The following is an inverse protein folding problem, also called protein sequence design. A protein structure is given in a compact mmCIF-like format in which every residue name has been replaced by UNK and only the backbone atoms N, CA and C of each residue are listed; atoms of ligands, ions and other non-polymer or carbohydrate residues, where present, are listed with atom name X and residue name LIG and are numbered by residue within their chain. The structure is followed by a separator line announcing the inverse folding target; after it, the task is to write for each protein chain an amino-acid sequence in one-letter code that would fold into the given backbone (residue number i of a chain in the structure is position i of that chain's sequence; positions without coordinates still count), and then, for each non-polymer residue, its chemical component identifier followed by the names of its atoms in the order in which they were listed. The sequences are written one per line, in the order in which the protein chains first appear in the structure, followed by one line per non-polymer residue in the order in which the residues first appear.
data_IF_537204524937
#
_entry.id   IF_537204524937
#
_cell.length_a   1.000
_cell.length_b   1.000
_cell.length_c   1.000
_cell.angle_alpha   90.00
_cell.angle_beta   90.00
_cell.angle_gamma   90.00
#
_symmetry.space_group_name_H-M   'P 1'
#
loop_
_entity.id
_entity.type
_entity.pdbx_description
1 polymer ?
#
# COMPACT_ATOMS: atom_id res chain seq x y z
N UNK A 1 -24.95 -12.87 -8.73
CA UNK A 1 -23.63 -12.80 -9.77
C UNK A 1 -23.32 -11.92 -10.19
N UNK A 2 -23.63 -12.02 -11.88
CA UNK A 2 -23.55 -10.68 -12.55
C UNK A 2 -22.64 -9.41 -11.50
N UNK A 3 -23.33 -8.89 -10.55
CA UNK A 3 -22.83 -7.66 -9.61
C UNK A 3 -21.30 -8.26 -9.30
N UNK A 4 -21.31 -9.25 -8.69
CA UNK A 4 -20.00 -9.48 -7.84
C UNK A 4 -18.83 -9.58 -9.10
N UNK A 5 -19.35 -10.17 -10.45
CA UNK A 5 -18.29 -10.48 -11.32
C UNK A 5 -17.83 -8.50 -11.74
N UNK A 6 -18.89 -7.67 -11.91
CA UNK A 6 -18.75 -6.29 -11.93
C UNK A 6 -17.89 -5.41 -11.04
N UNK A 7 -18.06 -5.67 -9.87
CA UNK A 7 -17.44 -5.29 -8.36
C UNK A 7 -15.94 -5.71 -8.67
N UNK A 8 -15.71 -6.65 -9.15
CA UNK A 8 -14.55 -7.68 -9.13
C UNK A 8 -13.47 -6.81 -10.34
N UNK A 9 -13.94 -6.96 -11.32
CA UNK A 9 -13.81 -5.80 -12.61
C UNK A 9 -13.20 -4.63 -12.31
N UNK A 10 -14.04 -4.09 -11.44
CA UNK A 10 -13.83 -2.42 -11.28
C UNK A 10 -12.39 -2.69 -9.79
N UNK A 11 -12.37 -3.47 -9.60
CA UNK A 11 -11.65 -3.44 -8.36
C UNK A 11 -9.81 -3.64 -9.12
N UNK A 12 -10.15 -4.67 -10.13
CA UNK A 12 -8.87 -4.75 -11.15
C UNK A 12 -7.75 -3.62 -11.02
N UNK A 13 -8.77 -2.02 -11.34
CA UNK A 13 -7.70 -1.13 -11.30
C UNK A 13 -7.30 -0.40 -10.73
N UNK A 14 -7.29 -0.45 -9.15
CA UNK A 14 -7.01 0.01 -8.48
C UNK A 14 -5.89 -0.46 -7.68
N UNK A 15 -6.19 -2.11 -7.76
CA UNK A 15 -5.30 -3.27 -7.63
C UNK A 15 -4.26 -2.85 -8.48
N UNK A 16 -4.34 -2.86 -9.64
CA UNK A 16 -2.95 -2.88 -10.72
C UNK A 16 -2.04 -1.90 -9.87
N UNK A 17 -2.70 -0.28 -9.61
CA UNK A 17 -1.99 0.89 -9.23
C UNK A 17 -1.00 0.80 -8.18
N UNK A 18 -2.10 -0.31 -6.74
CA UNK A 18 -1.07 -0.38 -5.71
C UNK A 18 0.53 -1.20 -6.05
N UNK A 19 0.29 -2.30 -7.07
CA UNK A 19 1.21 -3.18 -7.65
C UNK A 19 2.66 -2.06 -8.20
N UNK A 20 2.00 -1.08 -9.62
CA UNK A 20 3.27 -0.37 -9.71
C UNK A 20 3.63 0.86 -9.42
N UNK A 21 2.53 1.83 -8.41
CA UNK A 21 3.21 3.05 -7.85
C UNK A 21 4.49 2.79 -7.12
N UNK A 22 3.49 1.82 -6.31
CA UNK A 22 4.80 2.03 -4.89
C UNK A 22 6.20 1.69 -5.28
N UNK A 23 6.45 0.68 -6.28
CA UNK A 23 7.69 0.02 -6.79
C UNK A 23 8.36 1.11 -7.38
N UNK A 24 7.58 2.35 -8.21
CA UNK A 24 8.68 3.58 -8.96
C UNK A 24 8.55 4.49 -8.04
N UNK A 25 7.81 5.23 -6.93
CA UNK A 25 8.28 5.53 -5.86
C UNK A 25 9.33 5.77 -5.28
N UNK A 26 9.67 4.27 -4.91
CA UNK A 26 10.92 3.82 -4.07
C UNK A 26 11.92 3.68 -5.35
N UNK A 27 11.99 3.67 -6.76
CA UNK A 27 13.19 3.48 -7.38
C UNK A 27 13.72 5.62 -7.40
N UNK A 28 12.32 5.91 -7.80
CA UNK A 28 12.72 7.72 -7.98
C UNK A 28 13.18 8.13 -6.69
N UNK A 29 13.24 7.54 -5.75
CA UNK A 29 13.51 8.13 -4.27
C UNK A 29 15.09 7.62 -4.01
N UNK A 30 15.31 6.22 -4.18
CA UNK A 30 16.54 6.04 -4.60
C UNK A 30 17.64 6.50 -5.25
N UNK A 31 17.31 6.80 -7.01
CA UNK A 31 17.54 7.64 -7.49
C UNK A 31 18.18 8.98 -7.24
N UNK A 32 17.23 9.65 -6.11
CA UNK A 32 17.14 10.77 -5.87
C UNK A 32 18.29 10.77 -4.46
N UNK A 33 18.33 9.44 -3.72
CA UNK A 33 19.66 9.72 -2.45
C UNK A 33 20.89 8.95 -3.65
N UNK A 34 20.89 8.39 -4.08
CA UNK A 34 21.85 8.21 -5.07
C UNK A 34 23.02 9.37 -5.27
N UNK A 35 21.76 10.13 -5.94
CA UNK A 35 22.57 11.71 -6.49
C UNK A 35 23.13 12.70 -5.69
N UNK A 36 22.28 12.65 -4.30
CA UNK A 36 22.36 13.87 -3.22
C UNK A 36 23.69 13.03 -2.92
N UNK A 37 24.17 11.78 -2.07
CA UNK A 37 24.92 11.26 -1.42
C UNK A 37 26.01 10.41 -2.10
N UNK A 38 25.65 10.11 -3.44
CA UNK A 38 26.80 9.44 -4.19
C UNK A 38 26.57 8.14 -3.62
N UNK A 39 26.39 7.78 -2.96
CA UNK A 39 26.29 6.02 -2.99
C UNK A 39 24.71 5.13 -3.16
N UNK A 40 24.93 4.31 -4.00
CA UNK A 40 24.02 3.48 -4.38
C UNK A 40 23.29 2.99 -3.54
N UNK A 41 22.20 3.40 -2.67
CA UNK A 41 21.52 2.68 -1.72
C UNK A 41 20.15 2.01 -2.24
N UNK A 42 19.75 1.84 -3.01
CA UNK A 42 18.51 0.80 -4.00
C UNK A 42 18.27 -0.48 -2.88
N UNK A 43 18.85 -1.16 -3.32
CA UNK A 43 18.66 -2.62 -1.87
C UNK A 43 18.33 -2.15 -0.51
N UNK A 44 18.79 -0.73 -0.06
CA UNK A 44 18.29 -0.70 1.32
C UNK A 44 17.16 -0.12 0.82
N UNK A 45 16.46 0.64 0.32
CA UNK A 45 15.14 1.01 -0.16
C UNK A 45 14.62 -0.03 -0.23
N UNK A 46 14.67 -0.71 -1.17
CA UNK A 46 13.54 -2.10 -1.74
C UNK A 46 13.59 -2.88 -0.80
N UNK A 47 14.48 -2.94 -0.11
CA UNK A 47 14.59 -3.89 1.50
C UNK A 47 14.16 -3.39 2.42
N UNK A 48 13.55 -2.21 3.10
CA UNK A 48 12.88 -1.77 3.62
C UNK A 48 11.26 -1.60 3.11
N UNK A 49 11.05 -0.80 1.66
CA UNK A 49 9.57 -1.26 1.38
C UNK A 49 9.11 -2.95 1.14
N UNK A 50 10.30 -4.06 0.76
CA UNK A 50 9.69 -5.51 1.16
C UNK A 50 9.49 -5.80 2.60
N UNK A 51 10.28 -5.35 3.31
CA UNK A 51 10.06 -5.62 4.87
C UNK A 51 8.63 -5.41 5.58
N UNK A 52 8.70 -3.69 4.89
CA UNK A 52 7.05 -3.08 5.44
C UNK A 52 5.96 -3.37 4.87
N UNK A 53 5.91 -4.40 3.78
CA UNK A 53 4.91 -4.70 2.89
C UNK A 53 4.79 -6.17 3.37
N UNK A 54 5.46 -6.94 4.12
CA UNK A 54 5.34 -8.44 4.70
C UNK A 54 5.11 -8.01 6.08
N UNK A 55 5.09 -6.92 6.70
CA UNK A 55 4.44 -6.45 8.64
C UNK A 55 3.10 -6.08 7.88
N UNK A 56 2.92 -5.61 7.13
CA UNK A 56 1.61 -4.85 6.79
C UNK A 56 0.73 -6.24 6.46
N UNK A 57 0.94 -7.26 5.52
CA UNK A 57 0.43 -8.17 5.50
C UNK A 57 0.29 -9.01 6.26
N UNK A 58 1.31 -9.35 7.35
CA UNK A 58 1.34 -9.98 8.71
C UNK A 58 0.64 -9.23 9.88
N UNK A 59 0.37 -8.50 9.80
CA UNK A 59 -0.60 -7.28 10.65
C UNK A 59 -1.65 -7.49 10.31
N UNK A 60 -2.35 -7.55 8.92
CA UNK A 60 -3.57 -7.49 8.52
C UNK A 60 -4.22 -8.71 8.54
N UNK A 61 -3.52 -10.08 8.65
CA UNK A 61 -3.46 -11.18 8.85
C UNK A 61 -4.18 -11.38 10.35
N UNK A 62 -3.32 -10.96 11.42
CA UNK A 62 -3.80 -11.07 12.68
C UNK A 62 -4.78 -10.07 12.76
N UNK A 63 -5.12 -9.11 12.15
CA UNK A 63 -5.98 -8.38 12.78
C UNK A 63 -7.51 -8.93 12.36
N UNK A 64 -7.34 -9.49 11.20
CA UNK A 64 -8.92 -10.12 10.00
C UNK A 64 -9.29 -11.49 11.09
N UNK A 65 -8.16 -12.22 11.35
CA UNK A 65 -8.16 -13.31 12.36
C UNK A 65 -8.92 -13.19 13.84
N UNK A 66 -8.21 -12.18 14.11
CA UNK A 66 -8.87 -11.50 15.54
C UNK A 66 -10.25 -10.95 15.47
N UNK A 67 -10.40 -10.35 13.99
CA UNK A 67 -12.18 -9.73 13.76
C UNK A 67 -12.60 -11.15 13.78
N UNK A 68 -12.32 -12.03 12.91
CA UNK A 68 -13.32 -13.05 12.93
C UNK A 68 -13.75 -14.24 13.88
N UNK A 69 -13.00 -14.39 14.60
CA UNK A 69 -12.74 -15.21 16.14
C UNK A 69 -13.34 -14.46 16.96
N UNK A 70 -13.22 -13.46 17.45
CA UNK A 70 -14.04 -12.94 17.83
C UNK A 70 -15.40 -12.21 17.94
N UNK A 71 -15.91 -11.33 16.90
CA UNK A 71 -16.82 -11.55 16.48
C UNK A 71 -17.96 -11.98 15.32
N UNK A 72 -17.13 -13.31 15.30
CA UNK A 72 -18.14 -14.19 14.48
C UNK A 72 -17.70 -14.02 13.00
N UNK A 73 -17.88 -15.38 12.22
CA UNK A 73 -17.00 -15.93 10.96
C UNK A 73 -18.73 -16.83 10.14
N UNK A 74 -20.01 -16.51 10.61
CA UNK A 74 -20.85 -17.72 10.38
C UNK A 74 -22.04 -16.76 9.88
N UNK A 75 -22.75 -17.13 9.50
CA UNK A 75 -23.92 -16.47 9.21
C UNK A 75 -24.84 -16.42 10.01
N UNK A 76 -25.17 -16.87 11.57
CA UNK A 76 -25.47 -16.46 12.05
C UNK A 76 -24.98 -15.14 13.46
N UNK A 77 -23.88 -15.28 13.08
CA UNK A 77 -22.72 -13.87 13.87
C UNK A 77 -22.01 -13.49 12.35
N UNK A 78 -22.45 -12.83 11.76
CA UNK A 78 -21.56 -12.13 10.77
C UNK A 78 -20.85 -10.98 10.89
N UNK A 79 -20.95 -10.26 11.93
CA UNK A 79 -20.25 -9.12 12.64
C UNK A 79 -18.35 -9.14 12.05
N UNK A 80 -18.26 -10.26 12.39
CA UNK A 80 -16.06 -10.23 12.59
C UNK A 80 -16.38 -10.14 11.18
N UNK A 81 -16.78 -10.44 9.53
CA UNK A 81 -16.98 -10.20 8.49
C UNK A 81 -17.39 -8.76 7.82
N UNK A 82 -18.57 -8.28 8.85
CA UNK A 82 -18.84 -6.79 8.19
C UNK A 82 -17.79 -6.06 8.51
N UNK A 83 -17.23 -6.30 9.54
CA UNK A 83 -15.96 -5.46 10.55
C UNK A 83 -14.57 -4.88 9.46
N UNK A 84 -14.59 -6.11 8.89
CA UNK A 84 -13.26 -6.73 7.87
C UNK A 84 -13.28 -5.32 7.01
N UNK A 85 -14.21 -4.99 6.24
CA UNK A 85 -14.47 -3.62 5.41
C UNK A 85 -14.42 -2.71 6.05
N UNK A 86 -14.90 -1.79 7.28
CA UNK A 86 -14.84 -0.61 8.09
C UNK A 86 -13.24 -0.84 8.53
N UNK A 87 -12.56 -1.39 9.13
CA UNK A 87 -11.14 -1.26 9.50
C UNK A 87 -10.15 -1.51 8.16
N UNK A 88 -10.57 -2.37 7.59
CA UNK A 88 -9.86 -2.40 6.17
C UNK A 88 -9.57 -0.67 5.55
N UNK A 89 -10.91 -0.07 5.49
CA UNK A 89 -11.05 1.36 5.36
C UNK A 89 -9.89 2.54 5.97
N UNK A 90 -10.74 2.07 7.25
CA UNK A 90 -9.77 2.87 7.90
C UNK A 90 -8.24 2.77 7.76
N UNK A 91 -7.22 1.78 7.67
CA UNK A 91 -5.96 1.38 7.53
C UNK A 91 -6.04 2.52 5.97
N UNK A 92 -6.47 2.25 5.30
CA UNK A 92 -6.39 2.98 3.81
C UNK A 92 -6.30 4.49 3.78
N UNK A 93 -7.52 4.85 4.19
CA UNK A 93 -8.09 6.29 5.00
C UNK A 93 -6.20 6.74 5.90
N UNK A 94 -6.00 6.45 6.64
CA UNK A 94 -4.66 6.56 7.42
C UNK A 94 -3.25 6.98 6.40
N UNK A 95 -3.09 5.61 5.68
CA UNK A 95 -2.26 5.40 4.90
C UNK A 95 -2.72 6.54 3.69
N UNK A 96 -3.73 7.17 2.74
CA UNK A 96 -3.66 8.22 2.20
C UNK A 96 -3.88 8.93 3.09
N UNK A 97 -3.83 9.58 3.70
CA UNK A 97 -3.48 10.66 4.87
C UNK A 97 -1.81 10.86 4.91
N UNK A 98 -1.24 9.50 5.26
CA UNK A 98 0.70 9.93 5.20
C UNK A 98 0.53 10.19 3.85
N UNK A 99 0.49 9.46 3.02
CA UNK A 99 0.82 10.07 1.74
C UNK A 99 0.58 11.31 1.36
N UNK A 100 -0.52 11.58 2.03
CA UNK A 100 -0.83 13.24 1.29
C UNK A 100 0.47 14.21 1.83
N UNK A 101 1.06 13.61 2.16
CA UNK A 101 2.40 14.82 3.39
C UNK A 101 3.49 13.94 2.36
N UNK A 102 3.76 13.08 1.41
CA UNK A 102 4.53 13.12 0.96
C UNK A 102 4.89 14.61 -0.04
N UNK A 103 6.41 14.62 -0.02
CA UNK A 103 7.22 15.48 -0.79
C UNK A 103 6.93 15.71 -2.11
N UNK A 104 6.22 15.33 -3.34
CA UNK A 104 6.29 15.00 -4.59
C UNK A 104 6.73 15.75 -4.83
N UNK A 105 6.71 17.63 -4.92
CA UNK A 105 6.91 18.17 -5.67
C UNK A 105 9.29 18.38 -5.62
N UNK A 106 9.57 17.76 -4.61
CA UNK A 106 10.99 17.62 -4.21
C UNK A 106 11.08 16.63 -5.17
N UNK A 107 10.77 15.59 -5.19
CA UNK A 107 11.01 14.77 -5.77
C UNK A 107 11.03 14.55 -7.26
N UNK A 108 10.31 14.87 -7.80
CA UNK A 108 10.05 15.35 -9.46
C UNK A 108 10.72 16.71 -10.05
N UNK A 109 11.28 17.43 -9.20
CA UNK A 109 11.38 18.76 -9.23
C UNK A 109 13.24 18.18 -9.73
N UNK A 110 13.72 17.54 -8.83
CA UNK A 110 15.48 16.95 -9.69
C UNK A 110 14.85 15.71 -10.93
N UNK A 111 14.13 15.00 -10.75
CA UNK A 111 14.24 14.45 -12.03
C UNK A 111 14.27 14.94 -13.27
N UNK A 112 13.52 15.87 -13.57
CA UNK A 112 13.15 16.94 -14.34
C UNK A 112 14.18 17.97 -14.66
N UNK A 113 15.21 17.93 -14.14
CA UNK A 113 16.46 18.81 -14.31
C UNK A 113 17.95 17.89 -14.56
N UNK A 114 17.71 16.75 -15.29
CA UNK A 114 18.75 15.91 -15.56
C UNK A 114 18.19 15.03 -16.90
N UNK A 115 18.65 15.90 -17.86
CA UNK A 115 18.45 14.73 -19.17
C UNK A 115 18.91 12.90 -19.59
N UNK A 116 18.20 12.46 -19.77
CA UNK A 116 18.45 10.85 -19.83
C UNK A 116 20.15 10.84 -20.29
#
# INVERSE_FOLDING_TARGET
QAFGYVLMALFGIPVSTIFVVPDAIVAAVSDLEERLSGQRREAMYFGAQGFVLKLALGLSTVITGGLLDYFGKTVEKPLGIQLTGPVAALFTIIGAVIFFYYPEREVVSYERKTPA
#
